data_IF_347279773396
#
_entry.id   IF_347279773396
#
_cell.length_a   1.000
_cell.length_b   1.000
_cell.length_c   1.000
_cell.angle_alpha   90.00
_cell.angle_beta   90.00
_cell.angle_gamma   90.00
#
_symmetry.space_group_name_H-M   'P 1'
#
loop_
_entity.id
_entity.type
_entity.pdbx_description
1 polymer ?
#
# COMPACT_ATOMS: atom_id res chain seq x y z
N UNK A 1 29.85 -27.59 -12.81
CA UNK A 1 29.26 -26.56 -13.66
C UNK A 1 28.01 -27.37 -14.29
N UNK A 2 26.64 -27.54 -13.28
CA UNK A 2 25.61 -27.87 -13.53
C UNK A 2 24.71 -27.26 -14.23
N UNK A 3 23.94 -27.40 -14.74
CA UNK A 3 22.75 -26.26 -15.72
C UNK A 3 21.63 -27.30 -15.05
N UNK A 4 21.10 -26.67 -14.00
CA UNK A 4 19.72 -27.33 -13.43
C UNK A 4 18.99 -26.41 -14.48
N UNK A 5 18.26 -27.13 -15.37
CA UNK A 5 17.13 -26.59 -16.37
C UNK A 5 15.93 -25.96 -14.52
N UNK A 6 15.75 -24.53 -14.60
CA UNK A 6 14.80 -23.92 -13.76
C UNK A 6 13.76 -23.62 -14.68
N UNK A 7 13.68 -23.90 -16.21
CA UNK A 7 12.69 -23.07 -16.60
C UNK A 7 11.15 -24.21 -16.75
N UNK A 8 10.03 -24.05 -16.46
CA UNK A 8 8.82 -24.32 -17.09
C UNK A 8 9.30 -23.38 -17.89
N UNK A 9 9.52 -24.28 -19.08
CA UNK A 9 9.04 -23.79 -20.57
C UNK A 9 7.55 -23.87 -21.12
N UNK A 10 7.12 -22.90 -20.56
CA UNK A 10 5.18 -22.31 -20.52
C UNK A 10 5.78 -21.48 -21.58
N UNK A 11 5.09 -21.53 -22.83
CA UNK A 11 5.25 -20.25 -23.84
C UNK A 11 3.95 -19.10 -23.44
N UNK A 12 3.55 -19.03 -22.77
CA UNK A 12 2.53 -17.95 -21.84
C UNK A 12 3.29 -17.06 -21.83
N UNK A 13 2.57 -15.80 -21.82
CA UNK A 13 2.93 -14.03 -21.75
C UNK A 13 2.82 -14.28 -20.06
N UNK A 14 3.64 -13.61 -19.46
CA UNK A 14 4.14 -13.65 -18.23
C UNK A 14 4.24 -11.87 -18.02
N UNK A 15 2.51 -11.74 -17.45
CA UNK A 15 2.15 -10.90 -16.68
C UNK A 15 2.84 -10.32 -15.57
N UNK A 16 3.24 -9.25 -15.35
CA UNK A 16 3.72 -8.71 -14.08
C UNK A 16 2.68 -7.27 -13.69
N UNK A 17 2.88 -6.98 -12.37
CA UNK A 17 2.17 -5.87 -11.42
C UNK A 17 2.84 -4.75 -12.08
N UNK A 18 2.22 -3.83 -12.67
CA UNK A 18 2.70 -2.65 -12.97
C UNK A 18 2.62 -1.83 -11.50
N UNK A 19 4.04 -1.43 -11.13
CA UNK A 19 4.15 -0.81 -9.89
C UNK A 19 4.02 0.84 -10.06
N UNK A 20 3.29 1.46 -9.18
CA UNK A 20 3.76 2.72 -8.87
C UNK A 20 4.18 3.57 -8.09
N UNK A 21 4.52 4.67 -7.95
CA UNK A 21 5.53 5.28 -6.61
C UNK A 21 4.24 6.96 -6.69
N UNK A 22 4.46 7.00 -5.01
CA UNK A 22 3.07 7.69 -4.97
C UNK A 22 4.30 8.69 -3.79
N UNK A 23 4.52 9.76 -3.32
CA UNK A 23 4.61 10.47 -1.79
C UNK A 23 4.01 9.68 -0.48
N UNK A 24 5.17 8.93 0.48
CA UNK A 24 4.07 9.02 1.83
C UNK A 24 3.64 9.91 2.65
N UNK A 25 3.29 10.95 2.46
CA UNK A 25 3.10 11.96 2.67
C UNK A 25 2.71 12.17 4.28
N UNK A 26 1.80 11.14 4.69
CA UNK A 26 1.01 11.60 5.95
C UNK A 26 2.07 10.76 7.37
N UNK A 27 3.21 9.90 6.64
CA UNK A 27 4.25 9.04 7.29
C UNK A 27 5.27 10.40 7.15
N UNK A 28 5.69 11.15 6.52
CA UNK A 28 6.41 12.08 6.44
C UNK A 28 6.16 13.44 7.83
N UNK A 29 4.39 13.41 7.84
CA UNK A 29 4.12 14.29 8.86
C UNK A 29 4.58 14.26 10.29
N UNK A 30 4.50 12.32 10.42
CA UNK A 30 5.23 12.20 11.95
C UNK A 30 6.49 12.58 12.30
N UNK A 31 6.81 12.04 11.02
CA UNK A 31 8.43 13.02 11.56
C UNK A 31 8.91 13.94 12.19
N UNK A 32 10.30 13.65 13.10
CA UNK A 32 10.48 14.58 14.33
C UNK A 32 12.22 14.54 14.48
N UNK A 33 12.82 15.80 13.72
CA UNK A 33 12.25 16.89 13.11
C UNK A 33 11.54 16.84 11.81
N UNK A 34 10.57 17.56 11.54
CA UNK A 34 9.79 17.90 10.50
C UNK A 34 10.54 17.54 8.99
N UNK A 35 10.42 16.98 8.11
CA UNK A 35 10.77 16.75 6.59
C UNK A 35 10.82 18.36 6.09
N UNK A 36 11.73 18.25 5.81
CA UNK A 36 12.40 19.79 4.98
C UNK A 36 11.28 19.56 3.50
N UNK A 37 10.96 21.13 2.93
CA UNK A 37 10.19 21.19 1.73
C UNK A 37 11.26 20.97 1.01
N UNK A 38 12.19 21.60 1.01
CA UNK A 38 13.07 21.22 -0.42
C UNK A 38 13.44 19.33 -0.72
N UNK A 39 13.49 18.77 0.54
CA UNK A 39 13.04 17.21 0.22
C UNK A 39 11.81 16.48 -0.41
N UNK A 40 10.87 17.16 0.21
CA UNK A 40 9.70 16.87 -0.52
C UNK A 40 9.78 17.31 -1.73
N UNK A 41 10.01 18.27 -1.78
CA UNK A 41 10.27 18.95 -3.69
C UNK A 41 11.33 17.78 -4.30
N UNK A 42 12.53 17.47 -4.17
CA UNK A 42 13.36 16.55 -4.16
C UNK A 42 12.80 15.11 -4.61
N UNK A 43 11.45 14.66 -3.96
CA UNK A 43 11.30 13.57 -3.95
C UNK A 43 10.39 13.64 -5.43
N UNK A 44 9.47 14.68 -5.22
CA UNK A 44 8.46 15.00 -6.36
C UNK A 44 9.19 15.21 -7.39
N UNK A 45 10.52 15.46 -8.01
CA UNK A 45 11.21 16.35 -8.98
C UNK A 45 11.71 14.31 -9.49
N UNK A 46 12.39 13.69 -8.38
CA UNK A 46 12.94 12.26 -8.41
C UNK A 46 11.79 11.67 -8.96
N UNK A 47 10.63 10.86 -8.62
CA UNK A 47 9.63 10.35 -9.24
C UNK A 47 9.66 9.25 -10.45
N UNK A 48 9.86 10.02 -11.75
CA UNK A 48 9.91 9.68 -13.23
C UNK A 48 11.25 8.70 -12.90
N UNK A 49 12.48 9.10 -12.13
CA UNK A 49 13.57 8.53 -12.41
C UNK A 49 13.39 6.96 -11.21
N UNK A 50 13.25 7.35 -10.13
CA UNK A 50 12.33 5.97 -9.81
C UNK A 50 11.56 4.97 -10.36
N UNK A 51 10.69 5.72 -10.93
CA UNK A 51 9.54 4.49 -11.91
C UNK A 51 11.38 4.09 -13.03
N UNK A 52 11.58 4.86 -13.86
CA UNK A 52 12.41 4.64 -15.04
C UNK A 52 13.32 3.93 -14.76
N UNK A 53 14.02 3.37 -13.29
CA UNK A 53 15.34 2.57 -12.01
C UNK A 53 14.31 1.31 -12.61
N UNK A 54 13.19 1.17 -11.94
CA UNK A 54 12.19 0.05 -11.78
C UNK A 54 12.14 -0.62 -12.77
N UNK A 55 10.88 0.27 -13.78
CA UNK A 55 11.17 -0.23 -15.26
C UNK A 55 12.15 -1.03 -16.17
N UNK A 56 13.23 -0.41 -15.68
CA UNK A 56 14.62 -1.01 -16.27
C UNK A 56 14.74 -2.58 -15.41
N UNK A 57 15.28 -2.36 -14.22
CA UNK A 57 15.91 -2.71 -13.61
C UNK A 57 15.04 -4.03 -11.99
N UNK A 58 13.86 -3.55 -12.07
CA UNK A 58 12.99 -4.06 -11.11
C UNK A 58 11.94 -5.10 -11.87
N UNK A 59 11.17 -4.94 -13.03
CA UNK A 59 9.94 -5.39 -13.96
C UNK A 59 11.28 -6.97 -14.11
N UNK A 60 12.33 -6.74 -14.82
CA UNK A 60 12.86 -8.32 -15.41
C UNK A 60 13.39 -9.19 -14.18
N UNK A 61 13.46 -8.66 -12.71
CA UNK A 61 13.51 -9.36 -11.89
C UNK A 61 12.20 -10.40 -11.45
N UNK A 62 11.12 -9.56 -11.33
CA UNK A 62 10.15 -10.16 -11.26
C UNK A 62 9.36 -10.81 -12.29
N UNK A 63 9.47 -10.63 -13.60
CA UNK A 63 9.52 -11.56 -14.97
C UNK A 63 10.42 -12.85 -14.18
N UNK A 64 11.57 -12.91 -13.64
CA UNK A 64 12.26 -14.06 -13.68
C UNK A 64 12.04 -14.27 -12.42
N UNK A 65 11.30 -14.14 -10.85
CA UNK A 65 10.87 -14.47 -10.33
C UNK A 65 9.37 -15.38 -10.17
N UNK A 66 8.67 -14.75 -11.14
CA UNK A 66 7.70 -15.67 -11.94
C UNK A 66 7.82 -17.12 -12.94
N UNK A 67 8.65 -16.82 -13.45
CA UNK A 67 9.75 -18.10 -14.47
C UNK A 67 9.85 -19.04 -13.45
N UNK A 68 11.02 -18.87 -12.28
CA UNK A 68 11.24 -19.70 -11.43
C UNK A 68 10.07 -19.95 -10.69
N UNK A 69 9.24 -19.38 -10.19
CA UNK A 69 8.40 -20.22 -9.12
C UNK A 69 6.77 -20.32 -9.51
N UNK A 70 6.80 -20.33 -10.98
CA UNK A 70 5.36 -20.18 -11.98
C UNK A 70 4.24 -20.31 -11.18
N UNK A 71 4.16 -19.01 -10.25
CA UNK A 71 2.97 -18.18 -9.90
C UNK A 71 2.78 -16.66 -10.24
N UNK A 72 2.00 -15.91 -10.95
CA UNK A 72 1.64 -14.74 -11.09
C UNK A 72 1.61 -14.26 -9.73
N UNK A 73 1.30 -13.01 -9.76
CA UNK A 73 1.45 -11.84 -8.66
C UNK A 73 -0.30 -12.32 -8.63
N UNK A 74 -1.47 -11.95 -7.80
CA UNK A 74 -2.86 -11.76 -7.54
C UNK A 74 -3.20 -10.57 -8.06
N UNK A 75 -2.36 -9.51 -7.96
CA UNK A 75 -2.85 -8.35 -8.55
C UNK A 75 -2.16 -8.21 -9.44
N UNK A 76 -2.93 -6.89 -11.01
CA UNK A 76 -2.32 -6.29 -11.81
C UNK A 76 -1.25 -4.96 -11.60
N UNK A 77 -2.02 -4.15 -10.60
CA UNK A 77 -1.18 -2.93 -10.18
C UNK A 77 -1.34 -3.27 -8.67
N UNK A 78 -0.24 -2.35 -8.21
CA UNK A 78 0.74 -2.03 -6.85
C UNK A 78 0.76 -0.66 -6.55
N UNK A 79 0.98 -0.01 -5.64
CA UNK A 79 1.13 1.30 -4.79
C UNK A 79 1.99 1.06 -4.09
N UNK A 80 3.07 1.69 -4.27
CA UNK A 80 4.44 1.81 -3.07
C UNK A 80 4.61 3.36 -2.81
N UNK A 81 4.19 3.24 -1.41
CA UNK A 81 4.45 4.60 -1.00
C UNK A 81 5.71 5.19 -0.38
N UNK A 82 6.41 6.29 -0.80
CA UNK A 82 7.83 6.62 -0.79
C UNK A 82 7.99 7.63 0.58
N UNK A 83 8.71 7.08 1.49
CA UNK A 83 8.64 7.70 2.71
C UNK A 83 9.96 8.59 2.81
N UNK A 84 10.02 10.40 3.21
CA UNK A 84 11.32 10.71 3.79
C UNK A 84 11.41 10.77 5.00
N UNK A 85 10.99 9.85 5.55
CA UNK A 85 10.91 9.95 7.29
C UNK A 85 12.28 9.32 7.48
N UNK A 86 13.27 9.87 8.20
CA UNK A 86 14.23 9.05 8.36
C UNK A 86 13.98 7.76 9.60
N UNK A 87 13.08 7.98 10.18
CA UNK A 87 12.92 7.04 11.80
C UNK A 87 12.12 5.99 11.04
N UNK A 88 11.50 5.91 10.01
CA UNK A 88 10.68 5.05 9.16
C UNK A 88 11.62 3.97 8.31
N UNK A 89 11.37 2.61 8.42
CA UNK A 89 12.33 1.67 7.48
C UNK A 89 10.98 0.96 6.35
N UNK A 90 11.74 0.88 5.40
CA UNK A 90 10.71 0.13 4.61
C UNK A 90 9.74 -0.94 4.83
N UNK A 91 8.49 -1.27 4.57
CA UNK A 91 7.55 -2.19 4.67
C UNK A 91 7.08 -2.24 3.85
N UNK A 92 6.49 -4.39 4.15
CA UNK A 92 5.40 -4.94 2.83
C UNK A 92 4.61 -4.45 2.81
N UNK A 93 3.61 -4.40 3.98
CA UNK A 93 2.34 -4.01 4.43
C UNK A 93 2.15 -3.18 5.79
N UNK A 94 1.86 -1.91 5.21
CA UNK A 94 1.20 -1.06 3.89
C UNK A 94 2.72 -1.39 2.75
N UNK A 95 2.61 -1.43 1.58
CA UNK A 95 4.24 -1.27 0.81
C UNK A 95 4.63 0.28 1.11
N UNK A 96 5.74 0.32 1.89
CA UNK A 96 5.87 1.67 1.73
C UNK A 96 7.33 1.35 1.63
N UNK A 97 8.64 2.27 0.98
CA UNK A 97 9.56 2.43 0.87
C UNK A 97 10.17 3.45 1.33
N UNK A 98 11.35 3.31 2.46
CA UNK A 98 12.02 4.70 2.61
C UNK A 98 13.01 5.24 2.11
N UNK A 99 13.14 6.11 1.37
CA UNK A 99 13.60 6.88 0.30
C UNK A 99 14.45 8.07 0.38
N UNK A 100 14.78 8.68 1.50
CA UNK A 100 15.37 10.04 2.19
C UNK A 100 17.02 10.11 1.79
N UNK A 101 17.84 8.43 1.83
CA UNK A 101 18.81 7.82 1.49
C UNK A 101 19.18 8.45 -0.37
N UNK A 102 18.52 8.04 -1.17
CA UNK A 102 18.41 8.43 -2.54
C UNK A 102 18.76 9.73 -2.90
N UNK A 103 18.06 10.89 -2.54
CA UNK A 103 18.09 12.13 -2.27
C UNK A 103 18.68 13.54 -1.94
N UNK A 104 20.03 11.88 -0.98
CA UNK A 104 20.71 13.21 -0.18
C UNK A 104 21.69 13.69 -1.55
N UNK A 105 22.17 14.65 -1.21
CA UNK A 105 23.28 15.35 -2.12
C UNK A 105 25.00 14.64 -2.33
N UNK A 106 25.59 13.77 -0.67
CA UNK A 106 26.05 13.29 -0.32
C UNK A 106 26.45 12.05 0.25
N UNK A 107 27.05 11.30 -0.41
CA UNK A 107 26.64 9.87 0.02
C UNK A 107 25.31 9.37 -0.59
N UNK A 108 25.19 9.75 -1.79
CA UNK A 108 23.62 9.31 -2.00
C UNK A 108 23.72 7.60 -2.50
N UNK A 109 22.86 6.68 -2.00
CA UNK A 109 22.48 5.61 -2.30
C UNK A 109 22.47 5.23 -4.11
N UNK A 110 22.76 3.89 -4.25
CA UNK A 110 22.45 4.21 -5.72
C UNK A 110 21.50 3.81 -6.38
N UNK A 111 20.63 3.99 -8.18
CA UNK A 111 19.31 3.41 -7.95
C UNK A 111 19.28 1.87 -7.73
N UNK A 112 20.32 1.03 -8.19
CA UNK A 112 20.76 -0.15 -8.08
C UNK A 112 20.18 -0.94 -6.90
N UNK A 113 20.43 -0.14 -5.28
CA UNK A 113 20.19 -0.50 -4.45
C UNK A 113 18.68 -0.16 -3.60
N UNK A 114 18.28 0.97 -4.39
CA UNK A 114 16.92 1.48 -4.56
C UNK A 114 15.83 0.26 -4.90
N UNK A 115 15.96 -0.12 -6.24
CA UNK A 115 15.46 -1.25 -6.84
C UNK A 115 15.54 -2.67 -6.23
N UNK A 116 16.18 -2.75 -5.55
CA UNK A 116 17.14 -4.35 -4.81
C UNK A 116 15.95 -4.31 -3.02
N UNK A 117 15.99 -2.56 -2.95
CA UNK A 117 14.61 -2.82 -1.82
C UNK A 117 13.44 -2.83 -2.30
N UNK A 118 12.91 -2.10 -3.20
CA UNK A 118 11.62 -2.86 -3.74
C UNK A 118 11.46 -3.77 -3.96
N UNK A 119 12.34 -4.57 -4.41
CA UNK A 119 11.86 -5.60 -4.77
C UNK A 119 12.15 -6.40 -3.82
N UNK A 120 13.40 -6.51 -2.77
CA UNK A 120 13.07 -7.14 -1.85
C UNK A 120 11.86 -7.16 -0.70
N UNK A 121 11.46 -5.62 -0.76
CA UNK A 121 10.15 -5.51 0.19
C UNK A 121 8.76 -6.13 -0.79
N UNK A 122 8.97 -6.35 -2.12
CA UNK A 122 7.50 -6.95 -2.87
C UNK A 122 7.91 -8.38 -2.59
N UNK A 123 8.83 -9.12 -2.59
CA UNK A 123 8.53 -10.30 -2.00
C UNK A 123 8.46 -10.81 -0.88
N UNK A 124 8.89 -9.93 -0.17
CA UNK A 124 8.26 -10.23 1.37
C UNK A 124 6.93 -10.67 1.13
N UNK A 125 6.05 -9.34 0.74
CA UNK A 125 4.70 -9.61 0.59
C UNK A 125 4.35 -10.78 -0.83
N UNK A 126 5.20 -11.41 -1.60
CA UNK A 126 4.85 -12.10 -2.21
C UNK A 126 4.80 -13.51 -1.57
N UNK A 127 6.19 -13.84 -1.05
CA UNK A 127 6.32 -14.77 0.21
C UNK A 127 4.97 -15.40 1.12
N UNK A 128 4.36 -14.28 1.36
CA UNK A 128 3.61 -14.23 2.77
C UNK A 128 2.15 -14.55 1.47
N UNK A 129 2.18 -14.38 0.34
CA UNK A 129 0.52 -14.57 -0.46
C UNK A 129 0.57 -15.91 -0.36
N UNK A 130 1.97 -16.39 -1.04
CA UNK A 130 1.76 -17.56 -1.68
C UNK A 130 2.64 -18.69 -0.98
N UNK A 131 3.43 -18.80 -0.40
CA UNK A 131 4.10 -19.29 0.77
C UNK A 131 4.59 -19.10 1.99
N UNK A 132 3.53 -18.76 2.68
CA UNK A 132 3.77 -18.48 4.13
C UNK A 132 3.65 -19.52 5.02
N UNK A 133 2.99 -20.74 4.88
CA UNK A 133 2.73 -22.16 5.13
C UNK A 133 3.89 -22.36 5.18
N UNK A 134 4.46 -22.85 3.99
CA UNK A 134 5.95 -23.23 4.12
C UNK A 134 7.42 -22.69 4.42
N UNK A 135 6.78 -21.10 4.43
CA UNK A 135 8.26 -20.71 5.07
C UNK A 135 8.48 -20.70 6.63
N UNK A 136 7.46 -20.80 7.26
CA UNK A 136 7.13 -20.84 8.68
C UNK A 136 7.28 -22.34 9.01
N UNK A 137 6.83 -23.40 8.40
CA UNK A 137 7.21 -24.49 8.74
C UNK A 137 8.01 -25.17 8.36
N UNK A 138 9.22 -24.63 7.51
CA UNK A 138 10.40 -25.41 6.35
C UNK A 138 11.00 -26.20 7.23
N UNK A 139 11.07 -27.15 6.97
CA UNK A 139 12.34 -28.49 7.82
C UNK A 139 13.90 -27.97 7.87
N UNK A 140 13.81 -26.65 7.34
CA UNK A 140 15.45 -26.03 6.51
C UNK A 140 15.29 -24.79 7.59
N UNK A 141 14.47 -24.37 8.62
CA UNK A 141 14.65 -23.59 9.55
C UNK A 141 15.36 -24.17 11.13
N UNK A 142 14.86 -25.51 10.89
CA UNK A 142 15.36 -26.12 11.94
C UNK A 142 16.77 -26.16 11.82
N UNK A 143 17.34 -26.58 10.61
CA UNK A 143 19.17 -26.72 9.95
C UNK A 143 19.46 -25.56 11.27
N UNK A 144 18.89 -23.57 11.00
CA UNK A 144 18.89 -22.80 11.60
C UNK A 144 18.92 -22.45 13.06
N UNK A 145 18.44 -23.51 13.76
CA UNK A 145 17.43 -23.57 15.09
C UNK A 145 17.81 -22.06 16.07
N UNK A 146 19.35 -22.28 16.24
CA UNK A 146 20.09 -21.11 17.22
C UNK A 146 19.89 -20.07 15.94
N UNK A 147 20.00 -19.41 15.03
CA UNK A 147 19.83 -17.93 14.95
C UNK A 147 18.41 -17.74 14.70
N UNK A 148 18.35 -15.98 14.94
CA UNK A 148 17.84 -15.10 15.10
C UNK A 148 16.59 -15.15 14.32
N UNK A 149 15.37 -15.02 14.94
CA UNK A 149 13.77 -15.03 14.41
C UNK A 149 14.00 -14.74 12.82
N UNK A 150 14.26 -12.96 13.11
CA UNK A 150 14.36 -12.30 11.76
C UNK A 150 15.59 -13.01 10.86
N UNK A 151 16.21 -13.57 11.51
CA UNK A 151 17.71 -14.23 10.07
C UNK A 151 16.79 -15.70 9.27
N UNK A 152 16.09 -16.15 10.64
CA UNK A 152 15.08 -17.79 10.00
C UNK A 152 14.03 -16.99 8.84
N UNK A 153 13.12 -15.99 9.30
CA UNK A 153 12.39 -15.29 8.39
C UNK A 153 12.89 -15.22 6.63
N UNK A 154 13.74 -14.48 7.37
CA UNK A 154 14.41 -13.74 5.76
C UNK A 154 15.23 -15.31 4.87
N UNK A 155 15.43 -16.11 5.02
CA UNK A 155 16.08 -17.51 4.75
C UNK A 155 15.53 -17.82 2.95
N UNK A 156 14.18 -18.23 3.06
CA UNK A 156 13.39 -18.04 1.92
C UNK A 156 13.48 -17.07 0.91
N UNK A 157 13.44 -15.68 1.50
CA UNK A 157 13.47 -14.54 0.59
C UNK A 157 15.03 -14.52 0.23
N UNK A 158 16.01 -14.33 0.96
CA UNK A 158 17.58 -14.31 0.32
C UNK A 158 17.69 -15.58 -0.76
N UNK A 159 17.38 -16.62 -0.54
CA UNK A 159 17.62 -17.99 -1.61
C UNK A 159 16.77 -17.41 -2.73
N UNK A 160 15.39 -16.44 -2.62
CA UNK A 160 15.03 -16.49 -4.29
C UNK A 160 15.19 -14.96 -4.74
N UNK A 161 16.04 -14.29 -3.87
CA UNK A 161 16.41 -12.98 -4.60
C UNK A 161 18.27 -13.45 -4.73
N UNK A 162 18.73 -14.43 -4.24
CA UNK A 162 20.25 -14.58 -4.61
C UNK A 162 19.68 -15.97 -6.08
N UNK A 163 18.39 -16.64 -5.90
CA UNK A 163 18.63 -17.87 -7.66
C UNK A 163 17.92 -16.34 -8.66
N UNK A 164 17.29 -15.29 -8.53
CA UNK A 164 16.54 -14.43 -9.71
C UNK A 164 16.97 -13.54 -9.66
N UNK A 165 18.60 -12.91 -9.21
CA UNK A 165 19.47 -12.04 -9.80
C UNK A 165 20.50 -12.54 -10.09
N UNK A 166 20.61 -14.29 -10.02
CA UNK A 166 21.79 -14.75 -10.73
C UNK A 166 20.91 -14.93 -12.13
N UNK A 167 19.75 -15.12 -12.31
CA UNK A 167 19.39 -15.38 -13.06
C UNK A 167 19.15 -14.44 -14.50
N UNK A 168 19.08 -13.34 -13.54
CA UNK A 168 18.94 -11.42 -14.36
C UNK A 168 19.70 -10.64 -14.84
N UNK A 169 20.99 -10.91 -14.05
CA UNK A 169 22.28 -9.97 -13.59
C UNK A 169 23.45 -10.68 -13.77
N UNK A 170 23.73 -12.24 -13.40
CA UNK A 170 24.84 -12.42 -12.58
C UNK A 170 24.68 -12.48 -11.29
N UNK A 171 25.84 -13.30 -10.67
CA UNK A 171 26.25 -13.43 -9.40
C UNK A 171 26.75 -11.67 -8.30
N UNK A 172 27.24 -11.18 -8.80
CA UNK A 172 28.38 -10.09 -8.53
C UNK A 172 27.42 -8.92 -7.80
N UNK A 173 26.52 -9.01 -8.48
CA UNK A 173 25.63 -7.50 -8.48
C UNK A 173 24.84 -7.85 -7.06
N UNK A 174 23.97 -9.07 -6.93
CA UNK A 174 23.20 -8.95 -5.41
C UNK A 174 24.43 -9.07 -4.20
N UNK A 175 25.78 -9.62 -4.73
CA UNK A 175 26.08 -9.68 -3.64
C UNK A 175 26.60 -8.06 -2.93
N UNK A 176 27.34 -7.67 -3.94
CA UNK A 176 27.45 -6.09 -3.60
C UNK A 176 26.15 -4.89 -2.90
N UNK A 177 24.79 -5.72 -3.33
CA UNK A 177 23.82 -4.79 -3.33
C UNK A 177 23.54 -5.24 -1.64
N UNK A 178 23.64 -6.64 -1.09
CA UNK A 178 23.80 -7.04 0.19
C UNK A 178 24.58 -6.39 1.04
N UNK A 179 25.84 -6.47 0.45
CA UNK A 179 27.12 -5.61 1.44
C UNK A 179 26.83 -3.86 1.91
N UNK A 180 25.54 -3.53 0.62
CA UNK A 180 25.60 -2.23 0.42
C UNK A 180 24.08 -1.57 1.53
N UNK A 181 23.42 -2.48 1.71
CA UNK A 181 22.41 -1.95 3.20
C UNK A 181 22.88 -2.30 4.39
N UNK A 182 22.55 -1.18 5.14
CA UNK A 182 22.45 -1.56 6.89
C UNK A 182 21.66 -2.43 7.67
N UNK A 183 21.57 -3.42 7.35
CA UNK A 183 21.22 -4.66 7.68
C UNK A 183 22.02 -5.95 8.10
N UNK A 184 21.87 -5.66 9.09
CA UNK A 184 22.83 -6.86 9.71
C UNK A 184 22.49 -8.51 10.04
N UNK A 185 20.75 -8.76 9.80
CA UNK A 185 20.19 -9.64 9.92
C UNK A 185 20.32 -9.64 8.40
N UNK A 186 19.75 -9.13 7.61
CA UNK A 186 19.83 -9.35 5.67
C UNK A 186 21.13 -10.16 5.13
N UNK A 187 22.34 -9.29 6.07
CA UNK A 187 23.69 -10.07 5.59
C UNK A 187 23.92 -10.90 6.27
N UNK A 188 23.69 -11.30 7.59
CA UNK A 188 23.64 -13.00 8.05
C UNK A 188 23.33 -13.63 7.52
N UNK A 189 21.72 -13.95 7.16
CA UNK A 189 21.30 -14.68 6.39
C UNK A 189 21.54 -15.15 4.76
N UNK A 190 22.09 -13.97 4.36
CA UNK A 190 23.09 -13.98 3.13
C UNK A 190 24.29 -14.86 2.67
N UNK A 191 25.07 -14.64 3.95
CA UNK A 191 25.74 -15.36 4.54
C UNK A 191 26.14 -16.93 4.68
N UNK A 192 24.40 -17.13 5.48
CA UNK A 192 24.40 -18.71 5.66
C UNK A 192 23.71 -19.12 4.39
N UNK A 193 22.70 -18.31 3.54
CA UNK A 193 22.48 -18.83 2.17
C UNK A 193 23.46 -19.45 0.70
N UNK A 194 24.52 -18.80 1.46
CA UNK A 194 25.49 -18.55 -0.33
C UNK A 194 26.63 -19.20 -0.28
N UNK A 195 26.98 -19.79 1.51
CA UNK A 195 27.95 -20.22 1.47
C UNK A 195 27.91 -21.82 1.38
N UNK A 196 26.36 -21.87 1.60
CA UNK A 196 26.36 -23.71 1.36
C UNK A 196 25.12 -23.35 0.10
N UNK A 197 26.01 -23.56 -1.23
CA UNK A 197 25.13 -23.62 -2.82
C UNK A 197 23.99 -24.53 -2.77
N UNK A 198 23.85 -25.43 -2.22
CA UNK A 198 22.87 -26.75 -1.47
C UNK A 198 22.12 -26.05 -1.13
N UNK A 199 22.10 -25.49 -0.26
CA UNK A 199 20.81 -24.92 1.12
C UNK A 199 20.11 -24.21 -0.16
N UNK A 200 20.77 -22.84 -0.83
CA UNK A 200 19.88 -22.14 -1.80
C UNK A 200 18.85 -23.01 -2.59
N UNK A 201 18.99 -23.74 -3.19
CA UNK A 201 18.64 -24.50 -3.93
C UNK A 201 17.82 -25.42 -3.73
N UNK A 202 18.17 -25.83 -2.15
CA UNK A 202 16.89 -26.69 -1.43
C UNK A 202 15.73 -26.06 -1.51
N UNK A 203 15.60 -24.67 -0.68
CA UNK A 203 14.73 -23.77 -0.36
C UNK A 203 13.95 -23.47 -1.74
N UNK A 204 14.76 -23.27 -2.78
CA UNK A 204 13.63 -23.50 -4.51
C UNK A 204 12.80 -24.06 -4.60
N UNK A 205 13.78 -25.58 -4.80
CA UNK A 205 13.08 -26.78 -4.85
C UNK A 205 11.77 -26.81 -3.66
N UNK A 206 12.33 -26.96 -2.31
CA UNK A 206 10.56 -26.70 -1.74
C UNK A 206 9.87 -26.15 -1.69
N UNK A 207 10.26 -24.34 -2.31
CA UNK A 207 8.82 -23.64 -2.47
C UNK A 207 8.48 -23.97 -4.15
N UNK A 208 9.05 -24.81 -5.05
CA UNK A 208 8.44 -25.78 -6.73
C UNK A 208 7.49 -26.80 -6.05
N UNK A 209 8.12 -27.82 -5.06
CA UNK A 209 7.94 -28.27 -4.42
C UNK A 209 6.18 -27.82 -3.84
N UNK A 210 6.02 -27.47 -3.22
CA UNK A 210 4.84 -26.94 -2.48
C UNK A 210 3.76 -26.22 -3.45
N UNK A 211 4.16 -25.59 -3.98
CA UNK A 211 3.22 -25.11 -5.30
C UNK A 211 2.51 -25.79 -6.03
N UNK A 212 3.33 -27.04 -6.49
CA UNK A 212 3.04 -28.27 -7.10
C UNK A 212 1.90 -29.09 -6.61
N UNK A 213 1.70 -29.21 -5.40
CA UNK A 213 1.32 -29.65 -4.50
C UNK A 213 -0.41 -29.08 -3.85
N UNK A 214 -0.43 -27.40 -4.04
CA UNK A 214 -1.72 -26.66 -4.20
C UNK A 214 -2.27 -26.45 -5.47
N UNK A 215 -2.13 -27.03 -6.16
CA UNK A 215 -2.14 -26.64 -7.86
C UNK A 215 -4.06 -27.84 -8.02
N UNK A 216 -4.43 -28.21 -7.08
CA UNK A 216 -5.64 -29.30 -6.75
C UNK A 216 -6.54 -28.23 -5.91
N UNK A 217 -6.92 -27.13 -6.03
CA UNK A 217 -7.71 -26.42 -5.43
C UNK A 217 -8.35 -24.93 -6.26
N UNK A 218 -8.75 -24.64 -7.18
CA UNK A 218 -8.45 -22.91 -7.51
C UNK A 218 -10.08 -22.71 -8.09
N UNK A 219 -10.92 -21.84 -7.30
CA UNK A 219 -12.38 -21.87 -7.78
C UNK A 219 -12.11 -20.66 -7.92
N UNK A 220 -11.74 -19.50 -9.51
CA UNK A 220 -11.72 -18.35 -9.71
C UNK A 220 -13.32 -17.87 -8.95
N UNK A 221 -13.39 -16.91 -8.03
CA UNK A 221 -14.10 -15.77 -7.99
C UNK A 221 -13.99 -14.77 -9.15
N UNK A 222 -14.78 -14.76 -9.86
CA UNK A 222 -15.44 -13.30 -10.59
C UNK A 222 -16.04 -12.37 -10.37
N UNK A 223 -14.85 -11.36 -9.98
CA UNK A 223 -15.35 -9.95 -9.67
C UNK A 223 -15.75 -8.83 -11.17
N UNK A 224 -16.64 -8.51 -10.98
CA UNK A 224 -17.18 -7.77 -12.34
C UNK A 224 -16.89 -6.61 -11.89
N UNK A 225 -15.56 -6.20 -12.69
CA UNK A 225 -14.78 -5.04 -12.92
C UNK A 225 -15.81 -3.92 -13.67
N UNK A 226 -15.83 -2.81 -12.72
CA UNK A 226 -16.76 -1.33 -13.32
C UNK A 226 -15.86 -0.76 -13.65
N UNK A 227 -15.62 -0.56 -15.03
CA UNK A 227 -14.79 0.30 -15.27
C UNK A 227 -14.35 1.62 -15.14
N UNK A 228 -14.79 2.25 -13.66
CA UNK A 228 -14.64 3.63 -13.52
C UNK A 228 -14.90 3.71 -12.00
N UNK A 229 -14.35 2.61 -11.21
CA UNK A 229 -14.07 2.83 -9.57
C UNK A 229 -12.87 2.02 -9.21
N UNK A 230 -11.99 1.86 -8.41
CA UNK A 230 -11.14 0.95 -8.44
C UNK A 230 -11.29 -0.27 -7.34
N UNK A 231 -11.23 -1.49 -7.70
CA UNK A 231 -11.33 -2.67 -6.83
C UNK A 231 -10.34 -2.55 -5.56
N UNK A 232 -10.88 -2.24 -4.01
CA UNK A 232 -10.49 -2.74 -3.16
C UNK A 232 -9.84 -3.77 -2.46
N UNK A 233 -8.71 -3.91 -2.12
CA UNK A 233 -8.07 -5.24 -1.73
C UNK A 233 -7.75 -5.03 0.08
N UNK A 234 -7.75 -5.68 0.72
CA UNK A 234 -7.74 -5.06 2.44
C UNK A 234 -7.10 -6.34 2.84
N UNK A 235 -5.73 -5.94 3.19
CA UNK A 235 -4.56 -7.10 3.54
C UNK A 235 -4.42 -6.40 5.20
N UNK A 236 -4.03 -7.15 6.51
CA UNK A 236 -3.27 -6.90 7.24
C UNK A 236 -2.04 -6.03 7.51
N UNK A 237 -1.95 -5.28 8.06
CA UNK A 237 -0.76 -4.44 8.11
C UNK A 237 -0.06 -4.50 8.94
N UNK A 238 0.49 -5.51 9.25
CA UNK A 238 1.26 -6.46 10.11
C UNK A 238 2.59 -5.23 10.41
N UNK A 239 3.16 -4.68 9.58
CA UNK A 239 4.51 -4.41 10.02
C UNK A 239 3.74 -3.25 11.04
N UNK A 240 2.90 -2.16 10.56
CA UNK A 240 2.39 -0.99 11.27
C UNK A 240 1.79 -1.54 12.81
N UNK A 241 1.55 -2.81 12.73
CA UNK A 241 0.95 -3.33 14.32
C UNK A 241 2.12 -3.47 14.92
N UNK A 242 3.33 -4.19 14.45
CA UNK A 242 4.71 -4.11 15.28
C UNK A 242 4.54 -3.28 16.63
N UNK A 243 4.58 -2.14 15.87
CA UNK A 243 4.66 -0.01 16.43
C UNK A 243 3.56 -0.28 17.95
N UNK A 244 2.70 -1.31 18.21
CA UNK A 244 1.53 -1.04 18.94
C UNK A 244 2.10 -1.14 20.31
N UNK A 245 1.59 -0.31 21.19
CA UNK A 245 2.32 -0.14 22.41
C UNK A 245 0.99 -1.07 23.52
N UNK A 246 -0.31 -1.11 23.09
CA UNK A 246 -1.68 -1.55 23.14
C UNK A 246 -0.87 -3.43 22.62
N UNK A 247 -1.14 -4.47 23.35
CA UNK A 247 -1.14 -5.74 22.92
C UNK A 247 -1.70 -6.42 21.92
N UNK A 248 -1.28 -6.86 21.20
CA UNK A 248 -2.03 -7.36 19.70
C UNK A 248 -1.69 -9.25 20.15
N UNK A 249 -2.76 -9.42 20.31
CA UNK A 249 -2.50 -11.58 20.62
C UNK A 249 -2.50 -12.03 19.14
N UNK A 250 -2.15 -13.30 19.06
CA UNK A 250 -2.24 -14.01 17.93
C UNK A 250 -3.58 -14.33 17.41
N UNK A 251 -5.20 -14.48 18.43
CA UNK A 251 -5.74 -14.81 18.06
C UNK A 251 -6.84 -13.54 17.46
N UNK A 252 -6.50 -12.54 17.76
CA UNK A 252 -6.78 -11.03 16.96
C UNK A 252 -6.21 -11.14 15.82
N UNK A 253 -5.14 -11.03 15.38
CA UNK A 253 -4.52 -11.25 13.98
C UNK A 253 -5.55 -12.50 13.31
N UNK A 254 -5.83 -13.98 13.74
CA UNK A 254 -6.59 -14.67 13.22
C UNK A 254 -7.57 -14.15 12.58
N UNK A 255 -8.66 -13.82 13.47
CA UNK A 255 -10.08 -13.19 13.64
C UNK A 255 -9.59 -12.03 12.79
N UNK A 256 -9.13 -10.78 12.33
CA UNK A 256 -8.89 -10.10 11.43
C UNK A 256 -8.85 -10.54 9.83
N UNK A 257 -8.08 -12.11 9.72
CA UNK A 257 -7.39 -12.09 8.39
C UNK A 257 -8.44 -12.98 8.14
N UNK A 258 -9.44 -14.15 8.87
CA UNK A 258 -10.17 -15.07 8.37
C UNK A 258 -11.43 -14.76 8.80
N UNK A 259 -12.12 -13.68 9.38
CA UNK A 259 -13.42 -13.61 9.31
C UNK A 259 -13.36 -11.85 9.14
N UNK A 260 -12.71 -11.47 9.76
CA UNK A 260 -13.07 -9.75 9.48
C UNK A 260 -12.52 -8.95 7.95
N UNK A 261 -11.55 -9.38 7.41
CA UNK A 261 -10.96 -8.72 6.35
C UNK A 261 -12.00 -9.08 5.09
N UNK A 262 -12.25 -10.91 5.20
CA UNK A 262 -13.51 -11.06 4.04
C UNK A 262 -14.83 -10.24 4.42
N UNK A 263 -15.27 -10.05 5.61
CA UNK A 263 -16.54 -9.60 5.76
C UNK A 263 -16.49 -8.26 5.77
N UNK A 264 -15.25 -7.52 5.78
CA UNK A 264 -15.05 -5.94 5.50
C UNK A 264 -15.10 -5.88 3.80
N UNK A 265 -14.41 -7.09 3.18
CA UNK A 265 -14.68 -7.00 1.60
C UNK A 265 -16.22 -7.23 0.82
N UNK A 266 -16.48 -7.83 1.31
CA UNK A 266 -17.81 -8.00 1.09
C UNK A 266 -18.81 -6.46 1.27
N UNK A 267 -18.87 -6.17 2.44
CA UNK A 267 -19.87 -4.88 3.05
C UNK A 267 -19.08 -3.73 1.84
N UNK A 268 -17.73 -3.85 1.68
CA UNK A 268 -16.97 -2.41 1.09
C UNK A 268 -17.93 -2.94 -0.38
N UNK A 269 -17.58 -4.12 -0.96
CA UNK A 269 -18.40 -4.22 -2.39
C UNK A 269 -20.19 -3.88 -2.48
N UNK A 270 -21.10 -4.55 -1.70
CA UNK A 270 -22.00 -3.86 -1.20
C UNK A 270 -22.14 -2.56 -0.51
N UNK A 271 -21.65 -1.71 0.12
CA UNK A 271 -21.87 -0.63 0.47
C UNK A 271 -20.74 0.52 -0.01
N UNK A 272 -19.67 0.40 -0.39
CA UNK A 272 -19.02 0.94 -0.18
C UNK A 272 -18.68 1.45 -1.47
N UNK A 273 -18.72 0.52 -2.59
CA UNK A 273 -18.15 1.15 -4.40
C UNK A 273 -19.56 0.88 -4.51
N UNK A 274 -20.74 1.21 -4.00
CA UNK A 274 -21.85 2.24 -4.45
C UNK A 274 -21.52 3.59 -4.35
N UNK A 275 -21.11 4.21 -3.50
CA UNK A 275 -20.54 5.20 -2.83
C UNK A 275 -19.45 5.90 -3.79
N UNK A 276 -18.31 5.47 -4.45
CA UNK A 276 -17.57 5.73 -5.36
C UNK A 276 -18.48 6.16 -6.94
N UNK A 277 -18.67 4.91 -7.04
CA UNK A 277 -19.43 5.49 -7.90
C UNK A 277 -20.55 6.34 -8.26
N UNK A 278 -20.67 6.87 -6.97
CA UNK A 278 -21.78 8.08 -7.31
C UNK A 278 -21.19 9.37 -7.80
N UNK A 279 -19.46 9.17 -6.76
CA UNK A 279 -18.36 9.95 -7.20
C UNK A 279 -18.17 10.49 -8.53
N UNK A 280 -17.96 9.15 -9.48
CA UNK A 280 -17.49 9.47 -10.58
C UNK A 280 -18.90 9.27 -11.14
N UNK A 281 -19.53 9.12 -11.59
CA UNK A 281 -20.73 9.53 -11.86
C UNK A 281 -21.00 11.14 -12.03
N UNK A 282 -20.84 11.62 -10.75
CA UNK A 282 -20.95 12.91 -10.21
C UNK A 282 -19.78 13.41 -11.20
N UNK A 283 -18.65 13.79 -10.81
CA UNK A 283 -17.88 14.50 -11.46
C UNK A 283 -17.04 13.88 -12.83
N UNK A 284 -18.01 13.22 -13.57
CA UNK A 284 -17.14 12.71 -14.93
C UNK A 284 -15.69 12.26 -14.73
N UNK A 285 -14.83 12.11 -13.66
CA UNK A 285 -13.83 12.08 -13.56
C UNK A 285 -12.97 10.35 -12.93
N UNK A 286 -12.96 9.73 -13.49
CA UNK A 286 -12.48 8.04 -13.05
C UNK A 286 -11.13 8.25 -11.98
N UNK A 287 -10.66 7.06 -11.14
CA UNK A 287 -9.79 7.12 -9.85
C UNK A 287 -8.90 6.84 -11.38
N UNK A 288 -7.30 7.30 -11.15
CA UNK A 288 -6.11 7.16 -11.67
C UNK A 288 -5.39 5.28 -12.09
N UNK A 289 -6.00 4.51 -10.55
CA UNK A 289 -5.31 3.19 -10.32
C UNK A 289 -6.81 2.30 -10.77
N UNK A 290 -6.91 1.43 -10.88
CA UNK A 290 -7.89 0.06 -10.93
C UNK A 290 -8.16 -1.07 -9.96
N UNK A 291 -6.50 -0.74 -9.22
CA UNK A 291 -6.38 -1.10 -7.54
C UNK A 291 -6.16 -0.79 -7.27
N UNK A 292 -6.35 -1.26 -5.78
CA UNK A 292 -5.73 -0.37 -4.67
C UNK A 292 -6.01 -1.23 -3.28
N UNK A 293 -4.93 -1.28 -2.75
CA UNK A 293 -4.88 -1.65 -1.60
C UNK A 293 -4.72 -1.03 -0.33
N UNK A 294 -5.83 -1.49 0.51
CA UNK A 294 -6.21 -1.05 1.97
C UNK A 294 -5.78 -1.71 3.14
N UNK A 295 -4.51 -1.40 3.53
CA UNK A 295 -4.04 -1.68 4.80
C UNK A 295 -4.82 -1.83 6.34
N UNK A 296 -5.54 -2.73 6.59
CA UNK A 296 -6.00 -2.49 7.57
C UNK A 296 -5.64 -2.82 8.71
N UNK A 297 -5.39 -2.32 9.91
CA UNK A 297 -4.59 -2.22 11.17
C UNK A 297 -5.30 -2.27 12.03
N UNK A 298 -4.71 -3.37 13.75
CA UNK A 298 -5.11 -3.23 15.01
C UNK A 298 -4.94 -2.27 16.00
N UNK A 299 -3.37 -1.62 15.30
CA UNK A 299 -2.50 -0.40 16.38
C UNK A 299 -3.36 0.53 17.01
N UNK A 300 -4.58 0.28 18.34
CA UNK A 300 -5.22 1.86 17.83
C UNK A 300 -4.39 3.18 18.57
N UNK A 301 -3.12 3.39 18.60
CA UNK A 301 -2.59 4.47 18.50
C UNK A 301 -2.51 5.13 17.09
N UNK A 302 -2.95 3.95 16.03
CA UNK A 302 -2.72 4.64 14.76
C UNK A 302 -3.83 5.55 14.30
N UNK A 303 -3.60 6.62 13.54
CA UNK A 303 -5.13 6.86 13.01
C UNK A 303 -5.09 6.57 11.51
N UNK A 304 -6.39 6.18 10.99
CA UNK A 304 -6.07 6.23 9.60
C UNK A 304 -6.03 7.15 8.43
N UNK A 305 -5.31 6.98 6.97
CA UNK A 305 -4.44 7.60 6.41
C UNK A 305 -4.39 7.02 5.20
N UNK A 306 -4.80 8.21 4.18
CA UNK A 306 -4.82 8.44 2.81
C UNK A 306 -3.57 7.50 1.76
N UNK A 307 -2.29 8.15 2.60
CA UNK A 307 -1.00 7.82 2.09
C UNK A 307 -0.04 7.33 2.74
N UNK A 308 0.64 5.86 3.39
CA UNK A 308 -0.34 4.85 2.29
C UNK A 308 -1.78 4.70 2.64
N UNK A 309 -2.56 3.94 2.09
CA UNK A 309 -3.67 4.07 2.28
C UNK A 309 -4.14 2.78 3.35
N UNK A 310 -4.22 3.69 4.51
CA UNK A 310 -4.15 2.81 5.81
C UNK A 310 -5.76 2.94 6.73
N UNK A 311 -6.18 1.69 7.00
CA UNK A 311 -7.36 1.68 7.87
C UNK A 311 -7.34 1.75 9.26
N UNK A 312 -8.00 1.79 10.39
CA UNK A 312 -7.92 1.38 11.52
C UNK A 312 -9.21 0.17 12.01
N UNK A 313 -8.78 -1.03 11.95
CA UNK A 313 -10.17 -1.69 12.13
C UNK A 313 -10.18 -2.64 13.02
N UNK A 314 -9.30 -1.95 14.54
CA UNK A 314 -9.58 -2.66 15.84
C UNK A 314 -10.90 -2.77 16.69
N UNK A 315 -11.39 -1.65 16.70
CA UNK A 315 -12.96 -1.39 16.85
C UNK A 315 -13.81 -1.77 15.99
N UNK A 316 -13.72 -2.70 14.98
CA UNK A 316 -14.34 -3.92 14.55
C UNK A 316 -14.35 -5.22 14.91
N UNK A 317 -13.06 -5.37 15.91
CA UNK A 317 -13.20 -6.73 16.23
C UNK A 317 -14.27 -6.95 17.04
N UNK A 318 -14.33 -5.96 17.86
CA UNK A 318 -15.60 -6.41 19.16
C UNK A 318 -14.90 -6.83 20.52
N UNK A 319 -13.39 -6.26 21.02
CA UNK A 319 -13.35 -6.68 21.80
C UNK A 319 -14.04 -6.00 22.94
N UNK A 320 -13.83 -7.30 24.26
CA UNK A 320 -14.76 -6.79 25.64
C UNK A 320 -13.43 -5.69 26.08
N UNK A 321 -14.47 -4.42 26.77
CA UNK A 321 -13.75 -3.01 27.42
C UNK A 321 -13.70 -1.96 26.30
N UNK A 322 -13.25 -2.40 25.46
CA UNK A 322 -13.50 -1.18 24.14
C UNK A 322 -14.66 -0.45 23.46
N UNK A 323 -14.42 0.65 23.02
CA UNK A 323 -16.04 1.36 22.23
C UNK A 323 -15.80 0.53 21.03
N UNK A 324 -16.87 0.50 20.33
CA UNK A 324 -17.55 -0.33 19.23
C UNK A 324 -17.67 0.67 17.98
N UNK A 325 -16.59 0.37 16.81
CA UNK A 325 -16.99 0.93 15.59
C UNK A 325 -18.15 0.21 14.95
N UNK A 326 -18.91 0.94 14.17
CA UNK A 326 -20.02 0.01 13.31
C UNK A 326 -19.25 -0.66 11.94
N UNK A 327 -19.80 -1.35 11.34
CA UNK A 327 -19.59 -1.66 9.86
C UNK A 327 -19.31 -0.22 8.53
N UNK A 328 -20.61 0.40 8.99
CA UNK A 328 -20.81 2.17 8.43
C UNK A 328 -20.19 3.03 8.90
N UNK A 329 -19.28 2.80 9.69
CA UNK A 329 -18.09 3.58 10.22
C UNK A 329 -16.94 3.43 9.61
N UNK A 330 -16.40 1.86 9.21
CA UNK A 330 -15.79 1.35 8.23
C UNK A 330 -15.63 1.82 6.56
N UNK A 331 -17.23 1.53 6.43
CA UNK A 331 -17.44 2.00 4.98
C UNK A 331 -17.11 3.59 4.68
N UNK A 332 -17.83 4.13 5.93
CA UNK A 332 -17.30 5.65 5.77
C UNK A 332 -15.86 5.92 5.73
N UNK A 333 -15.25 5.28 6.53
CA UNK A 333 -13.76 5.80 6.80
C UNK A 333 -12.88 5.43 5.61
N UNK A 334 -13.23 4.53 4.91
CA UNK A 334 -12.63 3.94 3.96
C UNK A 334 -13.06 4.45 2.13
N UNK A 335 -14.00 5.05 2.31
CA UNK A 335 -14.39 5.52 1.12
C UNK A 335 -13.85 7.29 1.39
N UNK A 336 -14.01 8.10 2.73
CA UNK A 336 -13.56 8.94 2.42
C UNK A 336 -11.99 9.25 2.72
N UNK A 337 -10.90 7.85 2.68
CA UNK A 337 -9.96 8.07 2.50
C UNK A 337 -9.33 7.64 0.95
N UNK A 338 -10.41 7.19 0.39
CA UNK A 338 -10.15 6.96 -0.82
C UNK A 338 -10.27 8.18 -1.42
N UNK A 339 -11.68 8.66 -1.39
CA UNK A 339 -11.74 10.46 -1.93
C UNK A 339 -10.44 11.66 -1.63
N UNK A 340 -9.74 11.27 -0.59
CA UNK A 340 -8.30 12.58 -0.41
C UNK A 340 -7.84 11.64 -1.50
N UNK A 341 -7.79 10.59 -1.75
CA UNK A 341 -6.85 10.30 -2.91
C UNK A 341 -7.27 10.80 -4.44
N UNK A 342 -8.50 10.38 -4.70
CA UNK A 342 -9.06 11.06 -5.83
C UNK A 342 -9.38 12.11 -6.07
N UNK A 343 -8.84 13.33 -4.84
CA UNK A 343 -8.97 14.35 -4.97
C UNK A 343 -7.70 15.28 -5.38
N UNK A 344 -6.52 14.38 -4.80
CA UNK A 344 -5.04 14.52 -5.13
C UNK A 344 -4.67 14.38 -6.69
N UNK A 345 -5.49 13.67 -6.96
CA UNK A 345 -5.15 12.98 -7.72
C UNK A 345 -5.30 14.18 -9.26
N UNK A 346 -7.52 14.27 -9.06
CA UNK A 346 -7.93 15.01 -10.11
C UNK A 346 -7.89 15.84 -10.13
N UNK A 347 -7.45 16.51 -9.05
CA UNK A 347 -7.55 17.86 -8.49
C UNK A 347 -6.14 18.45 -7.84
N UNK A 348 -5.03 18.13 -8.12
CA UNK A 348 -3.50 18.58 -7.82
C UNK A 348 -3.34 20.23 -7.33
N UNK A 349 -4.10 20.82 -8.08
CA UNK A 349 -3.77 22.22 -7.46
C UNK A 349 -4.70 23.09 -6.66
N UNK A 350 -5.66 22.12 -5.91
CA UNK A 350 -7.16 22.43 -5.66
C UNK A 350 -6.97 23.79 -4.49
N UNK A 351 -6.20 22.95 -3.44
CA UNK A 351 -5.88 23.94 -2.19
C UNK A 351 -5.64 25.46 -2.57
N UNK A 352 -4.94 25.70 -4.24
CA UNK A 352 -4.31 26.97 -4.39
C UNK A 352 -5.56 27.59 -5.29
N UNK A 353 -6.22 26.62 -5.75
CA UNK A 353 -7.24 27.40 -7.02
C UNK A 353 -8.64 27.53 -6.20
N UNK A 354 -9.32 27.07 -5.06
CA UNK A 354 -10.42 27.03 -4.89
C UNK A 354 -10.86 28.66 -3.92
N UNK A 355 -12.14 28.56 -4.53
CA UNK A 355 -12.29 30.24 -3.80
C UNK A 355 -12.99 29.52 -2.36
N UNK A 356 -13.47 28.40 -2.31
CA UNK A 356 -14.09 27.82 -0.91
C UNK A 356 -12.98 27.58 -0.01
N UNK A 357 -12.01 27.55 -0.16
CA UNK A 357 -10.62 27.26 0.60
C UNK A 357 -10.34 28.55 1.21
N UNK A 358 -10.55 29.32 0.12
CA UNK A 358 -9.59 30.59 0.29
C UNK A 358 -10.47 31.20 1.21
N UNK A 359 -11.69 31.01 1.60
CA UNK A 359 -12.79 31.62 1.89
C UNK A 359 -12.63 31.11 3.23
N UNK A 360 -11.97 29.99 3.87
CA UNK A 360 -12.20 29.15 4.61
C UNK A 360 -10.36 29.34 5.29
N UNK A 361 -9.76 30.34 4.79
CA UNK A 361 -8.20 29.72 5.08
C UNK A 361 -7.60 29.95 6.14
N UNK A 362 -8.74 30.98 7.51
CA UNK A 362 -8.13 30.82 8.79
C UNK A 362 -8.81 29.84 8.93
N UNK A 363 -9.44 28.63 9.01
CA UNK A 363 -10.15 27.61 9.71
C UNK A 363 -8.05 26.35 9.26
N UNK A 364 -8.87 25.37 10.48
CA UNK A 364 -7.17 24.30 10.60
C UNK A 364 -7.05 23.59 9.56
N UNK A 365 -5.56 23.03 8.88
CA UNK A 365 -5.84 21.85 7.96
C UNK A 365 -6.52 20.54 8.19
N UNK A 366 -6.92 20.50 9.39
CA UNK A 366 -7.83 19.00 9.67
C UNK A 366 -9.15 19.67 9.52
N UNK A 367 -10.00 20.79 9.38
CA UNK A 367 -11.02 20.82 8.72
C UNK A 367 -11.32 21.32 7.29
N UNK A 368 -9.66 22.49 6.47
CA UNK A 368 -10.07 22.57 5.23
C UNK A 368 -10.16 21.38 4.30
N UNK A 369 -9.19 20.03 4.61
CA UNK A 369 -8.82 18.77 4.03
C UNK A 369 -9.83 18.23 4.13
N UNK A 370 -11.17 18.43 4.71
CA UNK A 370 -12.28 17.68 5.10
C UNK A 370 -13.07 17.97 3.90
N UNK A 371 -13.35 19.56 3.74
CA UNK A 371 -14.47 19.93 3.21
C UNK A 371 -15.10 19.45 2.06
N UNK A 372 -14.09 18.97 1.13
CA UNK A 372 -14.33 18.15 -0.33
C UNK A 372 -14.46 17.13 -0.36
N UNK A 373 -14.10 16.30 0.22
CA UNK A 373 -14.32 14.94 0.03
C UNK A 373 -15.71 14.74 0.99
N UNK A 374 -16.02 15.29 2.22
CA UNK A 374 -16.98 15.30 3.07
C UNK A 374 -17.91 15.73 2.10
N UNK A 375 -18.15 17.14 1.23
CA UNK A 375 -19.33 17.52 0.47
C UNK A 375 -19.85 16.32 -0.71
N UNK A 376 -18.54 15.73 -1.08
CA UNK A 376 -19.11 14.47 -1.59
C UNK A 376 -19.44 13.41 -1.61
N UNK A 377 -19.35 13.20 -0.35
CA UNK A 377 -19.47 11.70 0.37
C UNK A 377 -21.16 12.35 0.81
N UNK A 378 -21.58 13.67 1.40
CA UNK A 378 -22.78 13.57 1.79
C UNK A 378 -23.52 13.67 0.32
N UNK A 379 -22.96 14.26 -1.09
CA UNK A 379 -24.32 13.79 -2.04
C UNK A 379 -24.19 12.09 -2.61
N UNK A 380 -23.32 12.06 -2.61
CA UNK A 380 -22.69 9.91 -2.82
C UNK A 380 -24.01 9.41 -1.90
N UNK A 381 -24.06 9.96 -0.50
CA UNK A 381 -25.00 9.18 0.55
C UNK A 381 -26.62 9.49 -0.04
N UNK A 382 -26.39 11.02 -0.24
CA UNK A 382 -28.28 10.94 -0.65
C UNK A 382 -28.69 10.69 -1.86
N UNK A 383 -27.66 10.92 -2.66
CA UNK A 383 -27.97 9.99 -3.97
C UNK A 383 -28.18 8.30 -3.41
N UNK A 384 -27.87 7.54 -2.85
CA UNK A 384 -28.20 6.31 -2.26
C UNK A 384 -29.07 6.09 -1.01
N UNK A 385 -30.13 7.32 -0.96
CA UNK A 385 -30.91 7.48 0.22
C UNK A 385 -30.54 6.41 1.31
N UNK A 386 -29.43 7.39 1.70
CA UNK A 386 -28.57 6.74 3.33
C UNK A 386 -28.33 7.86 3.81
N UNK A 387 -28.35 9.28 3.51
CA UNK A 387 -28.62 10.56 4.32
C UNK A 387 -28.35 9.88 5.94
N UNK A 388 -29.41 9.69 6.16
CA UNK A 388 -29.66 9.07 8.15
C UNK A 388 -28.54 8.38 8.45
N UNK A 389 -27.79 7.81 7.45
CA UNK A 389 -26.82 7.16 8.09
C UNK A 389 -25.44 7.73 8.47
N UNK A 390 -24.70 8.61 7.26
CA UNK A 390 -23.79 9.72 7.36
C UNK A 390 -24.53 10.89 8.33
N UNK A 391 -25.22 11.37 8.87
CA UNK A 391 -25.60 12.34 9.85
C UNK A 391 -25.63 11.23 11.21
N UNK A 392 -25.64 9.87 11.46
CA UNK A 392 -25.99 8.90 12.28
C UNK A 392 -24.22 8.72 12.74
N UNK A 393 -23.32 8.79 11.48
CA UNK A 393 -22.04 8.69 11.67
C UNK A 393 -21.49 9.44 12.80
N UNK A 394 -21.73 11.02 12.19
CA UNK A 394 -21.14 11.86 12.55
C UNK A 394 -21.38 12.29 13.68
N UNK A 395 -22.53 12.27 14.18
CA UNK A 395 -23.14 12.41 15.30
C UNK A 395 -22.43 11.58 16.62
N UNK A 396 -22.45 10.63 16.60
CA UNK A 396 -22.53 9.28 17.32
C UNK A 396 -21.05 8.77 17.36
N UNK A 397 -20.39 8.74 16.17
CA UNK A 397 -19.23 7.82 15.81
C UNK A 397 -17.91 8.67 15.81
N UNK A 398 -18.05 9.67 15.08
CA UNK A 398 -16.88 10.71 14.78
C UNK A 398 -16.65 11.44 16.19
N UNK A 399 -17.82 11.82 16.48
CA UNK A 399 -17.77 13.15 18.12
C UNK A 399 -16.72 13.99 18.25
N UNK A 400 -16.65 14.28 17.19
CA UNK A 400 -15.33 15.73 17.64
C UNK A 400 -15.41 16.86 16.97
N UNK A 401 -14.84 17.91 17.34
CA UNK A 401 -15.52 19.06 17.09
C UNK A 401 -15.21 20.28 15.46
N UNK A 402 -13.70 19.30 14.98
CA UNK A 402 -13.77 19.08 13.96
C UNK A 402 -14.61 18.56 12.99
N UNK A 403 -15.18 17.65 13.13
CA UNK A 403 -16.16 16.57 12.17
C UNK A 403 -17.91 17.47 12.32
N UNK A 404 -17.57 17.98 13.04
CA UNK A 404 -19.03 18.57 13.33
C UNK A 404 -18.86 20.38 12.76
N UNK A 405 -17.88 20.99 13.00
CA UNK A 405 -17.69 22.17 12.11
C UNK A 405 -17.41 21.85 10.80
N UNK A 406 -16.94 20.92 9.89
CA UNK A 406 -16.82 20.34 9.05
C UNK A 406 -18.37 20.25 8.15
N UNK A 407 -19.00 19.53 8.89
CA UNK A 407 -20.59 19.38 8.40
C UNK A 407 -21.40 20.73 8.54
N UNK A 408 -21.53 21.32 9.53
CA UNK A 408 -21.99 22.48 9.67
C UNK A 408 -21.66 23.60 8.56
N UNK A 409 -20.48 23.57 8.53
CA UNK A 409 -20.19 24.66 6.59
C UNK A 409 -20.46 24.02 5.75
N UNK A 410 -20.37 22.53 5.70
CA UNK A 410 -21.11 22.32 4.13
C UNK A 410 -22.72 22.25 4.22
N UNK A 411 -23.33 21.98 5.74
CA UNK A 411 -24.70 22.23 5.38
C UNK A 411 -24.76 23.92 5.09
N UNK A 412 -23.98 25.30 5.83
CA UNK A 412 -24.38 26.51 5.73
C UNK A 412 -24.10 26.64 4.10
N UNK A 413 -23.05 26.41 3.56
CA UNK A 413 -22.51 26.59 1.99
C UNK A 413 -23.31 25.76 1.14
N UNK A 414 -23.91 24.51 1.21
CA UNK A 414 -24.23 23.50 0.33
C UNK A 414 -23.61 22.54 -0.11
N UNK A 415 -23.65 21.24 -0.33
CA UNK A 415 -22.36 20.41 -0.76
C UNK A 415 -22.46 20.61 -2.86
N UNK A 416 -23.36 21.13 -2.69
CA UNK A 416 -23.04 21.40 -4.25
C UNK A 416 -22.59 22.96 -4.65
N UNK A 417 -22.39 23.66 -3.64
CA UNK A 417 -20.94 24.61 -4.47
C UNK A 417 -19.51 24.00 -3.82
N UNK A 418 -19.39 23.28 -3.13
CA UNK A 418 -18.12 22.41 -3.79
C UNK A 418 -17.81 21.56 -4.30
N UNK A 419 -19.01 21.09 -5.27
CA UNK A 419 -19.25 20.32 -6.53
C UNK A 419 -19.38 21.21 -7.53
N UNK A 420 -19.40 22.05 -7.59
CA UNK A 420 -19.53 22.75 -8.72
C UNK A 420 -18.41 23.28 -9.01
N UNK A 421 -17.51 23.44 -7.93
CA UNK A 421 -16.01 24.35 -7.95
C UNK A 421 -14.89 23.34 -8.75
N UNK A 422 -15.01 21.74 -8.40
CA UNK A 422 -14.71 20.65 -8.86
C UNK A 422 -15.19 20.48 -10.51
N UNK A 423 -16.74 20.20 -10.81
CA UNK A 423 -16.96 20.63 -12.14
C UNK A 423 -16.29 21.26 -12.79
N UNK A 424 -16.03 23.09 -12.48
CA UNK A 424 -15.44 24.43 -13.12
C UNK A 424 -13.95 23.70 -12.86
N UNK A 425 -13.23 22.85 -12.54
CA UNK A 425 -12.01 23.76 -12.06
C UNK A 425 -10.65 23.42 -13.26
N UNK A 426 -11.18 22.62 -14.30
CA UNK A 426 -10.84 23.07 -15.23
C UNK A 426 -10.31 24.25 -15.84
N UNK A 427 -11.62 25.42 -15.93
CA UNK A 427 -11.73 26.36 -16.02
C UNK A 427 -10.86 27.18 -14.89
N UNK A 428 -10.73 27.16 -13.56
CA UNK A 428 -10.17 27.62 -12.85
C UNK A 428 -8.30 27.31 -13.38
N UNK A 429 -8.27 26.75 -13.36
CA UNK A 429 -6.64 26.66 -13.91
C UNK A 429 -5.80 27.96 -14.78
N UNK A 430 -5.33 28.76 -14.40
CA UNK A 430 -4.65 29.60 -15.41
C UNK A 430 -4.28 29.23 -17.26
N UNK A 431 -4.75 29.35 -17.70
CA UNK A 431 -4.25 28.83 -18.97
C UNK A 431 -2.37 28.72 -19.33
N UNK A 432 -1.97 28.12 -19.13
CA UNK A 432 -0.90 27.79 -19.40
C UNK A 432 -0.44 27.82 -21.01
N UNK A 433 0.23 28.76 -21.14
CA UNK A 433 0.71 29.35 -22.16
C UNK A 433 1.75 28.29 -22.96
N UNK A 434 1.73 27.44 -24.23
CA UNK A 434 3.06 26.39 -23.97
C UNK A 434 4.17 27.22 -24.38
N UNK A 435 5.24 27.16 -23.58
CA UNK A 435 6.38 26.87 -23.46
C UNK A 435 6.96 26.08 -24.76
N UNK A 436 6.89 26.59 -25.88
CA UNK A 436 7.68 26.16 -27.03
C UNK A 436 9.31 25.22 -26.72
#
# INVERSE_FOLDING_TARGET
>A
MYSVKFFNETTTEITIPNLFFEPGIVLDWESNPPVAEDMKKRLMDKLPEFAQAWKTKGEPLLKNTIRLLGKDFSRHELTASLTLNPQRHSMSQPFVIAVSLYLQEKNQKSMDLFVYEIYRVLLIHYLDEYFNEITQQNSLVNIFKEEADTVKENLALVALMHSVYQLTYGSEMIELLVNSIDDANMQRTWALVIKEDKICQKYIQELLTFQTSKTVTGSQSSIVLSENIPTLFFEHAKDLDKESKSPITPSMIENLNHTLIPKLTEIWQKEGSPLLMETVKLLHKKFARQELTVSVLLNPERLPMSYPFVNNVRRQLRLPGEFQRTEAFFVFTTCRLALFRYLEENYPQLDSLSKLLNKYKSETDIVKNRLFPMAIMKYAYEAQERINEIETLIKNELNTSESFHVWDIIKKEGNMAFIEELLNYESLEPSLVPIL
#
